data_IF_827119864023
#
_entry.id   IF_827119864023
#
_cell.length_a   1.000
_cell.length_b   1.000
_cell.length_c   1.000
_cell.angle_alpha   90.00
_cell.angle_beta   90.00
_cell.angle_gamma   90.00
#
_symmetry.space_group_name_H-M   'P 1'
#
loop_
_entity.id
_entity.type
_entity.pdbx_description
1 polymer ?
#
# COMPACT_ATOMS: atom_id res chain seq x y z
N UNK A 1 3.32 -17.91 16.56
CA UNK A 1 3.84 -16.70 16.52
C UNK A 1 3.27 -16.87 14.62
N UNK A 2 2.34 -16.18 14.06
CA UNK A 2 1.46 -16.15 12.98
C UNK A 2 2.96 -16.20 12.05
N UNK A 3 2.32 -16.97 11.11
CA UNK A 3 2.72 -16.89 9.96
C UNK A 3 2.81 -16.23 8.80
N UNK A 4 3.28 -14.83 8.87
CA UNK A 4 2.72 -13.95 8.34
C UNK A 4 2.97 -13.98 6.27
N UNK A 5 3.92 -15.04 5.83
CA UNK A 5 4.04 -15.81 4.60
C UNK A 5 2.86 -16.20 4.27
N UNK A 6 2.15 -16.71 4.71
CA UNK A 6 0.76 -17.13 4.68
C UNK A 6 -0.71 -16.41 4.52
N UNK A 7 -0.16 -15.02 4.49
CA UNK A 7 -1.07 -13.68 4.87
C UNK A 7 -1.03 -13.38 3.55
N UNK A 8 -1.88 -12.86 2.94
CA UNK A 8 -2.44 -12.02 1.33
C UNK A 8 -1.38 -10.57 1.31
N UNK A 9 -1.33 -10.53 0.51
CA UNK A 9 -0.72 -8.87 0.29
C UNK A 9 -1.89 -7.70 0.79
N UNK A 10 -3.18 -8.15 0.01
CA UNK A 10 -4.07 -7.39 0.04
C UNK A 10 -4.62 -7.16 1.77
N UNK A 11 -4.69 -8.63 2.84
CA UNK A 11 -4.65 -8.69 4.13
C UNK A 11 -3.46 -8.08 4.65
N UNK A 12 -2.12 -8.11 4.79
CA UNK A 12 -1.30 -7.30 4.85
C UNK A 12 -1.53 -5.96 4.54
N UNK A 13 -1.62 -5.38 3.41
CA UNK A 13 -2.41 -3.89 3.23
C UNK A 13 -3.52 -3.40 3.83
N UNK A 14 -3.94 -3.84 4.31
CA UNK A 14 -5.50 -3.68 4.60
C UNK A 14 -5.47 -3.37 6.30
N UNK A 15 -4.48 -4.60 6.82
CA UNK A 15 -3.77 -4.52 8.02
C UNK A 15 -2.96 -3.11 8.56
N UNK A 16 -2.30 -2.67 7.37
CA UNK A 16 -1.20 -1.32 7.85
C UNK A 16 -1.89 -0.49 7.31
N UNK A 17 -3.05 -0.22 6.79
CA UNK A 17 -3.89 1.02 6.17
C UNK A 17 -4.36 1.37 7.74
N UNK A 18 -4.86 0.34 8.95
CA UNK A 18 -5.55 0.65 9.74
C UNK A 18 -4.49 1.14 11.08
N UNK A 19 -3.15 1.49 10.81
CA UNK A 19 -2.19 1.19 11.60
C UNK A 19 -2.18 3.20 11.93
N UNK A 20 -1.99 3.48 13.45
CA UNK A 20 -1.13 4.81 13.63
C UNK A 20 0.08 5.11 12.83
N UNK A 21 0.13 5.96 12.40
CA UNK A 21 1.59 6.79 11.47
C UNK A 21 1.69 6.05 10.05
N UNK A 22 0.63 5.66 10.12
CA UNK A 22 0.12 4.92 8.19
C UNK A 22 -0.83 5.74 7.41
N UNK A 23 -0.22 5.61 6.48
CA UNK A 23 -1.71 7.13 5.47
C UNK A 23 -1.45 5.80 3.94
N UNK A 24 -2.64 5.92 3.95
CA UNK A 24 -3.01 5.26 2.13
C UNK A 24 -3.12 6.18 1.48
N UNK A 25 -2.86 6.06 0.27
CA UNK A 25 -3.01 6.64 -1.15
C UNK A 25 -3.66 5.13 -1.93
N UNK A 26 -4.80 6.01 -2.99
CA UNK A 26 -5.29 4.98 -3.44
C UNK A 26 -5.38 5.65 -4.95
N UNK A 27 -5.04 5.22 -5.85
CA UNK A 27 -5.20 5.98 -7.18
C UNK A 27 -6.28 4.67 -8.11
N UNK A 28 -6.80 5.38 -9.12
CA UNK A 28 -7.55 4.26 -9.38
C UNK A 28 -7.30 4.10 -11.35
N UNK A 29 -8.04 3.63 -12.23
CA UNK A 29 -7.60 3.05 -13.37
C UNK A 29 -7.10 4.85 -14.58
N UNK A 30 -7.98 5.85 -13.98
CA UNK A 30 -7.25 6.99 -14.85
C UNK A 30 -5.91 7.86 -14.24
N UNK A 31 -5.82 7.63 -13.52
CA UNK A 31 -4.77 7.95 -12.60
C UNK A 31 -3.22 7.60 -12.86
N UNK A 32 -2.08 8.11 -13.06
CA UNK A 32 -0.70 7.84 -13.48
C UNK A 32 0.26 8.50 -11.91
N UNK A 33 1.27 7.31 -11.79
CA UNK A 33 1.46 7.90 -10.81
C UNK A 33 3.37 7.69 -10.66
N UNK A 34 3.99 8.81 -10.73
CA UNK A 34 5.26 8.25 -10.91
C UNK A 34 6.06 8.64 -9.73
N UNK A 35 6.83 7.46 -9.15
CA UNK A 35 7.38 7.19 -7.88
C UNK A 35 8.93 6.39 -8.31
N UNK A 36 10.03 7.18 -7.59
CA UNK A 36 11.49 7.11 -7.86
C UNK A 36 12.12 6.40 -9.13
N UNK A 37 10.83 7.66 -9.95
CA UNK A 37 11.44 7.66 -11.84
C UNK A 37 10.79 6.40 -12.01
N UNK A 38 9.66 5.53 -11.69
CA UNK A 38 8.94 4.32 -12.28
C UNK A 38 7.27 5.06 -12.80
N UNK A 39 7.02 4.56 -13.79
CA UNK A 39 5.63 5.14 -13.90
C UNK A 39 4.63 3.65 -13.43
N UNK A 40 3.50 4.35 -12.75
CA UNK A 40 2.76 3.55 -12.32
C UNK A 40 1.07 4.00 -12.91
N UNK A 41 0.16 2.51 -13.23
CA UNK A 41 -0.68 3.50 -13.74
C UNK A 41 -1.84 2.78 -11.88
N UNK A 42 -2.89 2.35 -12.12
CA UNK A 42 -3.49 2.07 -10.82
C UNK A 42 -3.24 1.28 -9.75
N UNK A 43 -2.55 1.83 -8.65
CA UNK A 43 -1.90 1.62 -7.59
C UNK A 43 -2.52 1.57 -5.97
N UNK A 44 -1.76 1.12 -5.15
CA UNK A 44 -2.22 1.66 -3.79
C UNK A 44 -0.71 1.69 -3.00
N UNK A 45 -0.36 2.59 -2.49
CA UNK A 45 0.64 3.60 -1.67
C UNK A 45 0.76 3.46 -0.02
N UNK A 46 1.21 2.73 0.72
CA UNK A 46 1.55 3.22 2.27
C UNK A 46 2.50 4.12 2.37
N UNK A 47 2.34 4.90 3.13
CA UNK A 47 3.58 6.02 3.79
C UNK A 47 3.52 5.55 5.04
N UNK A 48 4.54 5.02 5.56
CA UNK A 48 5.04 4.82 6.74
C UNK A 48 5.75 5.47 7.55
N UNK A 49 5.02 6.23 8.61
CA UNK A 49 5.70 7.61 8.94
C UNK A 49 6.03 7.18 10.96
N UNK A 50 5.74 5.90 10.81
CA UNK A 50 6.46 5.20 12.09
C UNK A 50 7.64 5.35 12.53
#
# INVERSE_FOLDING_TARGET
MADLSRVSTAELHAELARREGVKEYVFGPEDNVILAGDEYGPLRVLVNVD
#
